data_IF_615529521601
#
_entry.id   IF_615529521601
#
_cell.length_a   1.000
_cell.length_b   1.000
_cell.length_c   1.000
_cell.angle_alpha   90.00
_cell.angle_beta   90.00
_cell.angle_gamma   90.00
#
_symmetry.space_group_name_H-M   'P 1'
#
loop_
_entity.id
_entity.type
_entity.pdbx_description
1 polymer ?
#
# COMPACT_ATOMS: atom_id res chain seq x y z
N UNK A 1 1.87 8.55 12.53
CA UNK A 1 2.82 7.67 11.69
C UNK A 1 3.15 8.36 10.53
N UNK A 2 4.52 8.18 10.11
CA UNK A 2 5.05 9.12 8.69
C UNK A 2 5.18 8.16 7.73
N UNK A 3 4.11 7.71 7.21
CA UNK A 3 4.51 7.20 5.85
C UNK A 3 4.77 8.09 4.88
N UNK A 4 5.83 7.35 3.91
CA UNK A 4 6.44 8.00 3.35
C UNK A 4 5.72 8.17 1.65
N UNK A 5 5.55 9.94 1.64
CA UNK A 5 5.66 9.43 -0.43
C UNK A 5 6.08 8.33 -0.94
N UNK A 6 7.33 7.93 -0.54
CA UNK A 6 8.06 7.52 -1.65
C UNK A 6 7.74 5.91 -1.34
N UNK A 7 6.97 5.47 -0.36
CA UNK A 7 6.65 3.94 0.07
C UNK A 7 5.48 3.96 -0.60
N UNK A 8 4.27 5.11 -0.80
CA UNK A 8 2.93 5.40 -1.42
C UNK A 8 3.85 5.33 -3.04
N UNK A 9 3.97 5.80 -3.59
CA UNK A 9 4.84 5.60 -4.77
C UNK A 9 4.95 4.34 -5.52
N UNK A 10 6.08 3.22 -4.43
CA UNK A 10 6.32 2.10 -4.30
C UNK A 10 5.06 0.92 -4.56
N UNK A 11 4.44 1.07 -3.16
CA UNK A 11 3.27 0.40 -3.75
C UNK A 11 1.95 0.73 -4.58
N UNK A 12 1.79 1.86 -4.88
CA UNK A 12 1.11 2.78 -5.79
C UNK A 12 1.53 1.72 -7.33
N UNK A 13 2.61 1.95 -7.62
CA UNK A 13 3.32 1.51 -9.09
C UNK A 13 3.39 0.02 -8.79
N UNK A 14 3.53 -0.68 -8.11
CA UNK A 14 3.67 -2.00 -8.25
C UNK A 14 2.13 -3.05 -7.79
N UNK A 15 1.43 -2.20 -7.38
CA UNK A 15 -0.14 -2.55 -6.94
C UNK A 15 -0.90 -2.17 -8.13
N UNK A 16 -0.84 -1.18 -8.43
CA UNK A 16 -1.44 -0.67 -9.74
C UNK A 16 -2.71 0.30 -9.00
N UNK A 17 -2.50 0.72 -7.76
CA UNK A 17 -4.01 1.12 -7.16
C UNK A 17 -3.67 3.07 -6.64
N UNK A 18 -4.88 3.73 -6.02
CA UNK A 18 -4.33 5.02 -5.22
C UNK A 18 -3.69 5.27 -4.62
N UNK A 19 -2.92 6.66 -5.12
CA UNK A 19 -2.18 7.31 -3.90
C UNK A 19 -2.98 6.96 -2.30
N UNK A 20 -4.28 7.03 -1.89
CA UNK A 20 -4.99 6.87 -1.07
C UNK A 20 -5.13 5.38 -0.71
N UNK A 21 -5.48 4.12 -1.72
CA UNK A 21 -5.49 3.00 -1.47
C UNK A 21 -3.70 2.75 -0.71
N UNK A 22 -2.87 3.21 -1.36
CA UNK A 22 -1.67 2.87 -1.12
C UNK A 22 -1.37 2.97 0.47
N UNK A 23 -1.60 4.40 0.44
CA UNK A 23 -1.51 4.86 1.93
C UNK A 23 -2.14 4.73 2.94
N UNK A 24 -3.28 4.25 2.96
CA UNK A 24 -4.38 3.11 3.31
C UNK A 24 -3.77 1.90 3.69
N UNK A 25 -3.03 1.57 2.73
CA UNK A 25 -2.28 -0.60 2.98
C UNK A 25 -1.49 -0.21 3.59
N UNK A 26 -0.42 1.10 3.57
CA UNK A 26 0.65 1.16 4.15
C UNK A 26 0.41 1.24 5.99
N UNK A 27 -0.48 2.54 6.61
CA UNK A 27 -0.61 2.51 7.44
C UNK A 27 -1.09 1.64 8.40
N UNK A 28 -2.28 0.52 7.56
CA UNK A 28 -2.37 -0.63 8.41
C UNK A 28 -1.84 -1.41 7.92
N UNK A 29 -0.30 -1.80 7.12
CA UNK A 29 0.49 -2.71 7.38
C UNK A 29 2.08 -2.21 8.42
N UNK A 30 1.35 -1.17 9.07
CA UNK A 30 3.02 -0.61 9.69
C UNK A 30 3.93 0.15 9.12
N UNK A 31 3.97 0.28 8.07
CA UNK A 31 4.97 1.17 6.20
C UNK A 31 5.54 -0.66 6.35
N UNK A 32 5.14 -1.61 6.40
CA UNK A 32 5.73 -2.81 5.67
C UNK A 32 5.13 -3.02 4.11
N UNK A 33 5.88 -2.80 3.29
CA UNK A 33 5.63 -2.47 2.36
C UNK A 33 5.33 -3.95 1.10
N UNK A 34 5.77 -5.04 1.93
CA UNK A 34 5.26 -6.61 1.48
C UNK A 34 3.54 -6.68 1.52
N UNK A 35 3.52 -6.38 3.71
CA UNK A 35 2.20 -6.58 3.67
C UNK A 35 1.17 -5.82 3.11
N UNK A 36 1.71 -4.28 2.73
CA UNK A 36 0.75 -3.93 2.12
C UNK A 36 0.44 -3.90 0.53
N UNK A 37 1.05 -4.54 -0.35
CA UNK A 37 1.11 -5.27 -1.68
C UNK A 37 0.10 -6.66 -1.21
N UNK A 38 0.30 -7.37 -0.51
CA UNK A 38 0.05 -8.69 -0.37
C UNK A 38 -1.68 -8.08 0.05
N UNK A 39 -1.99 -6.95 1.06
CA UNK A 39 -3.43 -6.91 1.65
C UNK A 39 -3.96 -5.78 0.31
N UNK A 40 -3.50 -5.65 -0.62
CA UNK A 40 -4.05 -4.20 -1.67
C UNK A 40 -4.27 -5.88 -3.05
N UNK A 41 -3.34 -7.00 -2.86
CA UNK A 41 -3.81 -8.01 -3.54
C UNK A 41 -4.70 -8.93 -3.27
N UNK A 42 -4.85 -8.83 -2.03
CA UNK A 42 -6.44 -9.48 -0.97
C UNK A 42 -7.54 -9.27 -1.72
N UNK A 43 -7.28 -7.36 -1.15
CA UNK A 43 -8.77 -6.72 -1.62
C UNK A 43 -8.90 -6.75 -2.98
N UNK A 44 -8.34 -6.81 -3.81
CA UNK A 44 -8.51 -6.97 -5.42
C UNK A 44 -9.34 -8.39 -6.05
N UNK A 45 -9.50 -9.16 -5.22
CA UNK A 45 -9.97 -10.47 -5.46
C UNK A 45 -11.38 -10.89 -5.12
N UNK A 46 -12.24 -9.46 -4.63
CA UNK A 46 -13.10 -9.54 -4.46
C UNK A 46 -14.06 -9.05 -5.14
#
# INVERSE_FOLDING_TARGET
MTVRLENIDEVRRRANVSYEDAKAALEMCNDDLVEALVYLERQKKN
#
